data_IF_812104554315
#
_entry.id   IF_812104554315
#
_cell.length_a   1.000
_cell.length_b   1.000
_cell.length_c   1.000
_cell.angle_alpha   90.00
_cell.angle_beta   90.00
_cell.angle_gamma   90.00
#
_symmetry.space_group_name_H-M   'P 1'
#
loop_
_entity.id
_entity.type
_entity.pdbx_description
1 polymer ?
#
# COMPACT_ATOMS: atom_id res chain seq x y z
N UNK A 1 2.99 -19.93 -31.18
CA UNK A 1 2.72 -21.14 -29.71
C UNK A 1 2.32 -19.69 -28.97
N UNK A 2 0.94 -20.14 -27.83
CA UNK A 2 0.90 -19.36 -27.04
C UNK A 2 1.70 -19.30 -25.88
N UNK A 3 2.39 -18.18 -25.10
CA UNK A 3 3.22 -17.98 -23.97
C UNK A 3 2.64 -18.55 -23.18
N UNK A 4 3.47 -19.85 -22.41
CA UNK A 4 3.04 -19.96 -21.02
C UNK A 4 3.73 -19.50 -20.12
N UNK A 5 2.81 -19.30 -18.99
CA UNK A 5 3.06 -18.57 -17.84
C UNK A 5 3.84 -17.51 -17.68
N UNK A 6 4.22 -16.48 -17.54
CA UNK A 6 4.59 -15.43 -16.82
C UNK A 6 3.56 -15.12 -15.91
N UNK A 7 3.70 -15.37 -14.94
CA UNK A 7 3.08 -14.80 -13.61
C UNK A 7 2.83 -13.62 -13.36
N UNK A 8 1.99 -12.83 -12.92
CA UNK A 8 1.95 -10.94 -13.09
C UNK A 8 3.43 -10.54 -11.86
N UNK A 9 3.59 -11.84 -10.44
CA UNK A 9 4.47 -11.25 -9.99
C UNK A 9 5.72 -12.39 -10.14
N UNK A 10 6.98 -12.01 -9.53
CA UNK A 10 8.20 -12.93 -9.39
C UNK A 10 7.26 -14.39 -8.69
N UNK A 11 8.12 -14.83 -8.73
CA UNK A 11 7.56 -16.55 -8.10
C UNK A 11 7.18 -16.14 -6.01
N UNK A 12 8.13 -15.67 -5.59
CA UNK A 12 8.47 -15.49 -4.08
C UNK A 12 7.26 -14.61 -3.96
N UNK A 13 7.31 -13.88 -4.68
CA UNK A 13 6.15 -12.35 -4.34
C UNK A 13 4.48 -13.11 -4.50
N UNK A 14 4.31 -14.16 -5.80
CA UNK A 14 3.45 -14.62 -5.92
C UNK A 14 3.38 -15.61 -4.95
N UNK A 15 3.94 -16.36 -3.98
CA UNK A 15 4.04 -16.92 -3.29
C UNK A 15 3.54 -16.45 -1.97
N UNK A 16 3.99 -15.68 -1.39
CA UNK A 16 3.60 -15.19 -0.63
C UNK A 16 2.60 -14.24 -0.12
N UNK A 17 1.87 -14.11 -1.37
CA UNK A 17 0.41 -13.18 -1.60
C UNK A 17 -0.51 -14.41 -1.81
N UNK A 18 -0.52 -15.53 -1.97
CA UNK A 18 -0.98 -16.80 -2.32
C UNK A 18 -0.89 -17.63 -0.96
N UNK A 19 -0.60 -17.16 -0.29
CA UNK A 19 -0.33 -17.82 1.09
C UNK A 19 -1.05 -16.43 1.79
N UNK A 20 -1.12 -15.65 1.75
CA UNK A 20 -1.86 -14.83 2.22
C UNK A 20 -3.45 -14.65 2.18
N UNK A 21 -3.42 -15.54 0.69
CA UNK A 21 -5.01 -15.84 0.59
C UNK A 21 -5.37 -14.79 -0.35
N UNK A 22 -4.88 -14.58 -1.26
CA UNK A 22 -4.91 -13.95 -2.51
C UNK A 22 -5.01 -14.76 -3.23
N UNK A 23 -5.79 -14.35 -4.79
CA UNK A 23 -5.58 -15.38 -5.98
C UNK A 23 -5.78 -14.22 -7.06
N UNK A 24 -5.41 -14.81 -8.45
CA UNK A 24 -5.84 -13.62 -9.50
C UNK A 24 -7.06 -13.68 -9.75
N UNK A 25 -7.48 -12.03 -9.76
CA UNK A 25 -8.91 -11.77 -10.40
C UNK A 25 -9.55 -11.74 -8.59
N UNK A 26 -9.28 -11.97 -7.64
CA UNK A 26 -9.87 -11.54 -6.30
C UNK A 26 -9.91 -9.60 -6.81
N UNK A 27 -11.06 -9.26 -6.27
CA UNK A 27 -11.70 -8.45 -6.47
C UNK A 27 -13.17 -7.96 -5.44
N UNK A 28 -12.94 -7.31 -4.08
CA UNK A 28 -13.64 -7.36 -3.22
C UNK A 28 -14.28 -5.88 -2.94
N UNK A 29 -14.81 -5.54 -4.17
CA UNK A 29 -15.25 -4.05 -4.32
C UNK A 29 -16.44 -3.62 -3.15
N UNK A 30 -17.05 -4.45 -2.45
CA UNK A 30 -17.80 -4.30 -1.05
C UNK A 30 -17.35 -3.84 -0.02
N UNK A 31 -16.04 -4.32 0.25
CA UNK A 31 -15.22 -4.05 1.54
C UNK A 31 -14.31 -2.41 0.91
N UNK A 32 -14.02 -2.80 0.02
CA UNK A 32 -13.20 -1.18 -0.69
C UNK A 32 -14.60 -0.19 -0.61
N UNK A 33 -15.46 -0.44 -1.10
CA UNK A 33 -16.39 0.40 -0.72
C UNK A 33 -16.70 1.23 0.66
N UNK A 34 -17.09 0.02 1.60
CA UNK A 34 -17.03 -0.17 3.20
C UNK A 34 -15.99 1.15 3.51
N UNK A 35 -14.96 0.70 3.44
CA UNK A 35 -13.58 1.16 3.58
C UNK A 35 -13.59 3.14 2.94
N UNK A 36 -14.29 2.98 2.10
CA UNK A 36 -13.97 4.03 1.47
C UNK A 36 -15.36 5.02 2.35
N UNK A 37 -16.35 4.81 2.28
CA UNK A 37 -17.26 5.41 3.45
C UNK A 37 -16.72 5.95 4.67
N UNK A 38 -16.32 4.86 5.11
CA UNK A 38 -15.65 5.15 6.46
C UNK A 38 -14.45 5.86 6.76
N UNK A 39 -13.71 6.07 5.61
CA UNK A 39 -12.63 6.98 5.61
C UNK A 39 -13.14 8.54 5.19
N UNK A 40 -14.33 8.66 4.05
CA UNK A 40 -15.09 9.74 3.87
C UNK A 40 -15.88 10.87 5.50
N UNK A 41 -16.41 9.46 5.85
CA UNK A 41 -17.25 10.01 7.47
C UNK A 41 -16.18 10.52 8.08
N UNK A 42 -15.13 9.81 7.87
CA UNK A 42 -14.03 10.50 9.32
C UNK A 42 -13.42 12.33 8.78
N UNK A 43 -13.51 13.16 9.82
CA UNK A 43 -12.98 14.37 10.13
C UNK A 43 -11.77 14.50 11.16
N UNK A 44 -10.34 14.56 11.02
CA UNK A 44 -10.05 14.82 11.85
C UNK A 44 -10.49 16.17 12.45
N UNK A 45 -10.11 16.08 14.41
CA UNK A 45 -10.07 17.02 15.08
C UNK A 45 -10.23 18.59 14.49
N UNK A 46 -8.92 18.84 13.54
CA UNK A 46 -8.52 19.96 12.86
C UNK A 46 -9.27 20.00 11.25
N UNK A 47 -10.28 19.32 11.31
CA UNK A 47 -10.97 19.38 9.58
C UNK A 47 -10.66 19.02 8.97
N UNK A 48 -9.76 18.37 8.83
CA UNK A 48 -8.82 17.24 7.17
C UNK A 48 -9.70 16.32 7.65
N UNK A 49 -9.56 16.10 6.23
CA UNK A 49 -10.15 15.19 5.35
C UNK A 49 -9.61 14.18 4.25
N UNK A 50 -10.12 12.82 4.16
CA UNK A 50 -9.12 11.95 3.30
C UNK A 50 -9.72 12.02 2.05
N UNK A 51 -8.64 11.86 0.95
CA UNK A 51 -9.30 11.82 -0.59
C UNK A 51 -9.11 10.82 -1.01
N UNK A 52 -10.00 10.18 -1.71
CA UNK A 52 -9.72 8.99 -2.12
C UNK A 52 -10.37 9.09 -3.75
N UNK A 53 -9.47 8.37 -4.76
CA UNK A 53 -9.83 8.24 -6.25
C UNK A 53 -9.88 6.85 -6.16
N UNK A 54 -10.04 6.63 -7.71
CA UNK A 54 -9.63 4.88 -8.42
C UNK A 54 -8.93 4.44 -7.98
N UNK A 55 -7.80 4.63 -8.23
CA UNK A 55 -6.34 3.65 -7.86
C UNK A 55 -6.47 2.81 -6.33
N UNK A 56 -6.72 4.01 -5.60
CA UNK A 56 -7.00 3.52 -4.15
C UNK A 56 -8.03 2.64 -3.77
N UNK A 57 -9.08 2.70 -4.21
CA UNK A 57 -10.69 1.73 -4.50
C UNK A 57 -10.26 0.38 -5.21
N UNK A 58 -9.51 0.82 -6.54
CA UNK A 58 -9.01 -0.43 -7.17
C UNK A 58 -7.86 -1.58 -6.37
N UNK A 59 -6.84 -0.63 -5.28
CA UNK A 59 -5.97 -1.82 -5.15
C UNK A 59 -6.38 -2.54 -3.68
N UNK A 60 -7.06 -1.68 -3.00
CA UNK A 60 -8.19 -2.21 -1.95
C UNK A 60 -9.20 -3.16 -2.35
N UNK A 61 -9.96 -3.17 -3.63
CA UNK A 61 -10.87 -4.26 -4.45
C UNK A 61 -9.57 -5.33 -4.21
N UNK A 62 -8.66 -5.74 -4.95
CA UNK A 62 -7.52 -5.93 -4.84
C UNK A 62 -7.10 -7.24 -4.16
N UNK A 63 -6.25 -6.12 -3.62
CA UNK A 63 -5.43 -6.37 -1.78
C UNK A 63 -5.81 -6.32 -0.32
N UNK A 64 -7.05 -5.40 -0.38
CA UNK A 64 -7.66 -5.33 0.90
C UNK A 64 -7.40 -6.57 1.76
N UNK A 65 -7.74 -6.63 3.18
CA UNK A 65 -7.68 -7.35 4.06
C UNK A 65 -6.68 -8.45 4.03
N UNK A 66 -5.38 -9.06 3.37
CA UNK A 66 -4.31 -9.55 2.90
C UNK A 66 -3.49 -9.44 4.21
N UNK A 67 -3.24 -10.05 5.31
CA UNK A 67 -2.35 -9.70 6.07
C UNK A 67 -0.97 -10.77 5.43
N UNK A 68 0.02 -10.26 4.96
CA UNK A 68 1.44 -10.90 3.85
C UNK A 68 2.77 -10.77 5.30
N UNK A 69 3.02 -12.34 4.82
CA UNK A 69 4.78 -12.20 5.01
C UNK A 69 5.50 -12.88 4.70
N UNK A 70 6.65 -12.03 4.65
CA UNK A 70 7.75 -12.61 3.50
C UNK A 70 8.07 -14.33 4.11
N UNK A 71 8.52 -14.48 2.81
CA UNK A 71 9.03 -15.90 2.96
C UNK A 71 10.62 -16.17 3.03
N UNK A 72 11.55 -15.05 3.65
CA UNK A 72 12.45 -15.41 4.09
C UNK A 72 13.09 -13.53 4.60
N UNK A 73 14.50 -13.43 4.56
CA UNK A 73 15.48 -12.56 5.35
C UNK A 73 15.18 -11.40 4.74
N UNK A 74 15.04 -11.45 3.48
CA UNK A 74 15.06 -10.43 2.73
C UNK A 74 16.06 -10.35 1.71
N UNK A 75 16.29 -9.31 0.65
CA UNK A 75 17.38 -9.14 -0.60
C UNK A 75 18.53 -8.28 0.34
N UNK A 76 17.95 -6.73 1.23
CA UNK A 76 18.64 -6.01 1.40
C UNK A 76 18.42 -5.51 3.03
N UNK A 77 17.15 -5.38 3.16
CA UNK A 77 16.69 -5.33 4.47
C UNK A 77 15.40 -6.25 4.68
N UNK A 78 15.37 -6.36 6.42
CA UNK A 78 14.44 -7.52 6.91
C UNK A 78 13.25 -7.20 6.42
N UNK A 79 12.46 -7.67 5.28
CA UNK A 79 11.01 -7.48 5.32
C UNK A 79 10.03 -7.34 6.67
N UNK A 80 8.91 -6.70 6.56
CA UNK A 80 8.16 -6.49 7.47
C UNK A 80 7.25 -7.13 7.34
N UNK A 81 6.09 -7.35 8.44
CA UNK A 81 4.65 -7.89 8.06
C UNK A 81 4.07 -6.73 6.97
N UNK A 82 3.05 -6.82 6.36
CA UNK A 82 2.39 -6.22 5.66
C UNK A 82 0.29 -6.34 5.80
N UNK A 83 -0.14 -5.06 6.15
CA UNK A 83 -1.52 -5.28 6.13
C UNK A 83 -1.85 -4.50 5.37
N UNK A 84 -2.86 -4.96 4.23
CA UNK A 84 -3.74 -3.55 3.53
C UNK A 84 -5.00 -3.39 3.99
N UNK A 85 -4.82 -3.06 4.79
CA UNK A 85 -5.94 -2.26 5.92
C UNK A 85 -6.27 -0.81 5.39
N UNK A 86 -6.72 0.02 4.49
CA UNK A 86 -6.72 1.64 4.95
C UNK A 86 -7.00 2.49 5.97
N UNK A 87 -7.51 1.53 7.10
CA UNK A 87 -8.04 2.52 8.06
C UNK A 87 -6.82 2.74 9.36
N UNK A 88 -5.72 1.55 8.81
CA UNK A 88 -4.42 2.02 8.98
C UNK A 88 -4.15 3.25 9.56
N UNK A 89 -4.44 4.12 8.06
CA UNK A 89 -3.95 5.45 8.49
C UNK A 89 -5.18 6.69 8.20
N UNK A 90 -6.44 6.01 9.39
CA UNK A 90 -7.67 7.00 9.65
C UNK A 90 -7.52 8.12 10.34
N UNK A 91 -6.37 8.18 11.31
CA UNK A 91 -6.17 9.40 11.73
C UNK A 91 -5.33 10.54 11.14
N UNK A 92 -4.47 9.82 10.03
CA UNK A 92 -3.35 10.51 9.42
C UNK A 92 -3.80 11.70 7.95
N UNK A 93 -5.08 11.67 7.63
CA UNK A 93 -5.54 13.03 6.98
C UNK A 93 -5.14 14.14 6.55
N UNK A 94 -4.04 14.86 7.89
CA UNK A 94 -3.42 16.06 7.80
C UNK A 94 -1.73 15.67 7.18
N UNK A 95 -1.16 14.51 7.49
CA UNK A 95 -0.08 14.00 7.11
C UNK A 95 -0.18 13.47 5.44
N UNK A 96 -0.96 12.66 5.47
CA UNK A 96 -1.43 12.54 3.98
C UNK A 96 -1.42 13.45 2.78
N UNK A 97 -2.45 14.54 3.45
CA UNK A 97 -2.51 15.77 2.61
C UNK A 97 -1.18 16.58 2.48
N UNK A 98 -0.46 16.92 3.50
CA UNK A 98 1.17 16.78 3.65
C UNK A 98 1.70 16.67 2.88
N UNK A 99 2.17 15.36 2.72
CA UNK A 99 2.71 14.50 1.71
C UNK A 99 2.38 14.92 0.32
N UNK A 100 0.73 14.74 -0.70
CA UNK A 100 0.80 14.88 -0.94
C UNK A 100 1.18 16.07 -1.86
N UNK A 101 0.73 16.96 -1.04
CA UNK A 101 1.21 18.51 -1.30
C UNK A 101 2.25 18.95 -1.61
N UNK A 102 3.63 17.72 -1.14
CA UNK A 102 4.63 17.86 -1.41
C UNK A 102 5.14 16.94 -3.05
N UNK A 103 4.18 16.33 -3.10
CA UNK A 103 4.63 15.34 -4.16
C UNK A 103 3.72 15.91 -5.70
N UNK A 104 3.17 16.90 -4.82
CA UNK A 104 2.09 17.84 -6.54
C UNK A 104 1.03 16.47 -6.93
N UNK A 105 0.83 15.72 -5.72
CA UNK A 105 -0.63 14.93 -5.80
C UNK A 105 -1.64 14.70 -5.13
N UNK A 106 -2.61 13.76 -4.88
CA UNK A 106 -3.49 13.35 -3.63
C UNK A 106 -2.92 11.92 -3.31
N UNK A 107 -2.96 12.03 -1.83
CA UNK A 107 -2.79 10.68 -1.18
C UNK A 107 -3.61 9.91 -0.90
N UNK A 108 -4.27 8.78 0.03
CA UNK A 108 -4.68 8.09 0.18
C UNK A 108 -4.47 6.95 0.72
N UNK A 109 -4.37 6.34 1.97
CA UNK A 109 -4.27 5.01 3.01
C UNK A 109 -4.36 3.76 1.96
N UNK A 110 -3.35 2.78 2.28
CA UNK A 110 -3.25 2.10 1.79
C UNK A 110 -3.27 0.55 2.93
N UNK A 111 -2.83 0.76 3.97
CA UNK A 111 -2.15 -0.13 4.82
C UNK A 111 -1.02 0.09 6.15
N UNK A 112 -0.49 -0.88 6.69
CA UNK A 112 0.19 -0.89 7.24
C UNK A 112 1.42 -1.69 6.83
N UNK A 113 2.71 -1.97 7.48
CA UNK A 113 3.73 -2.34 8.19
C UNK A 113 4.59 -2.33 9.33
N UNK A 114 5.16 -3.25 9.88
CA UNK A 114 6.13 -3.92 10.93
C UNK A 114 5.16 -3.45 12.07
N UNK A 115 3.46 -4.07 12.47
CA UNK A 115 2.95 -3.84 13.15
C UNK A 115 2.08 -2.35 13.71
N UNK A 116 2.28 -1.73 12.97
CA UNK A 116 2.24 -0.18 12.86
C UNK A 116 3.39 0.75 13.09
N UNK A 117 4.54 -0.11 12.60
CA UNK A 117 5.99 0.71 12.62
C UNK A 117 5.44 2.19 11.65
N UNK A 118 4.90 1.57 10.63
CA UNK A 118 4.64 2.48 9.08
C UNK A 118 3.29 2.33 8.56
N UNK A 119 2.82 3.46 7.90
CA UNK A 119 1.97 3.69 6.77
C UNK A 119 2.04 3.32 5.44
N UNK A 120 1.60 2.68 4.99
CA UNK A 120 1.46 2.26 3.49
C UNK A 120 0.31 3.27 2.77
N UNK A 121 0.35 4.03 1.90
CA UNK A 121 -0.09 5.03 1.40
C UNK A 121 -0.06 4.62 -0.51
N UNK A 122 -0.66 5.21 -0.98
CA UNK A 122 -1.19 5.37 -2.30
C UNK A 122 -1.23 6.48 -2.94
N UNK A 123 -0.69 6.94 -4.52
CA UNK A 123 -1.22 8.18 -4.94
C UNK A 123 -2.23 7.90 -6.30
N UNK A 124 -2.59 8.80 -6.83
CA UNK A 124 -3.77 8.71 -8.11
C UNK A 124 -3.12 8.27 -9.15
N UNK A 125 -1.63 8.22 -9.89
CA UNK A 125 -1.22 7.39 -10.53
C UNK A 125 -0.67 6.04 -10.11
N UNK A 126 -0.91 5.45 -8.61
CA UNK A 126 -0.81 4.33 -8.25
C UNK A 126 -0.06 4.00 -7.40
N UNK A 127 1.26 4.78 -7.67
CA UNK A 127 2.56 4.64 -6.90
C UNK A 127 1.87 4.95 -5.47
N UNK A 128 3.26 3.93 -4.62
CA UNK A 128 3.16 3.90 -3.59
C UNK A 128 4.09 4.18 -2.33
N UNK A 129 4.07 4.17 -1.31
CA UNK A 129 4.86 5.11 -0.35
C UNK A 129 4.80 4.40 1.21
N UNK A 130 5.77 4.10 1.77
CA UNK A 130 5.39 3.90 3.80
C UNK A 130 5.78 5.20 4.34
N UNK A 131 5.31 5.34 5.21
CA UNK A 131 5.54 6.95 5.64
C UNK A 131 5.66 5.88 7.29
N UNK A 132 7.13 6.20 7.85
CA UNK A 132 7.15 5.83 9.64
C UNK A 132 8.20 7.23 10.41
N UNK A 133 8.42 6.77 11.35
CA UNK A 133 9.50 8.21 11.91
C UNK A 133 10.17 8.65 11.72
N UNK A 134 11.18 7.86 11.06
CA UNK A 134 12.58 8.32 9.88
C UNK A 134 12.20 8.89 8.76
N UNK A 135 11.61 8.43 7.98
CA UNK A 135 10.46 9.45 6.86
C UNK A 135 9.86 9.01 6.14
N UNK A 136 9.46 9.44 5.47
CA UNK A 136 8.60 8.71 3.96
C UNK A 136 9.82 8.15 2.68
N UNK A 137 9.31 7.17 2.10
CA UNK A 137 9.81 6.38 1.50
C UNK A 137 9.06 6.11 0.23
N UNK A 138 9.67 6.25 -1.22
CA UNK A 138 8.85 5.83 -2.59
C UNK A 138 9.32 3.84 -2.39
N UNK A 139 7.98 3.38 -2.95
CA UNK A 139 8.33 2.04 -2.47
C UNK A 139 7.99 0.99 -3.97
N UNK A 140 7.36 2.06 -4.98
CA UNK A 140 7.27 1.68 -6.35
C UNK A 140 6.29 2.37 -7.38
N UNK A 141 5.71 2.48 -8.38
CA UNK A 141 5.01 3.23 -9.35
C UNK A 141 4.15 2.50 -9.46
N UNK A 142 4.18 1.10 -9.31
CA UNK A 142 2.52 0.15 -9.15
C UNK A 142 2.70 -0.32 -7.47
N UNK A 143 1.30 -0.88 -7.44
CA UNK A 143 1.10 -1.72 -6.12
C UNK A 143 2.22 -2.89 -6.12
N UNK A 144 1.88 -3.44 -7.60
CA UNK A 144 2.93 -4.73 -7.82
C UNK A 144 4.47 -4.05 -7.49
N UNK A 145 5.10 -3.07 -8.05
CA UNK A 145 6.23 -3.24 -7.60
C UNK A 145 6.86 -2.88 -6.48
N UNK A 146 5.48 -1.89 -5.40
CA UNK A 146 5.72 -1.71 -3.94
C UNK A 146 5.60 -3.36 -3.20
N UNK A 147 4.57 -4.35 -3.52
CA UNK A 147 4.95 -5.14 -3.09
C UNK A 147 5.87 -6.33 -3.12
N UNK A 148 6.69 -6.13 -4.26
CA UNK A 148 7.72 -6.74 -4.41
C UNK A 148 8.89 -6.17 -3.88
N UNK A 149 9.08 -5.02 -3.80
CA UNK A 149 9.95 -4.11 -2.94
C UNK A 149 9.93 -4.82 -1.50
N UNK A 150 8.77 -4.52 -0.75
CA UNK A 150 8.57 -4.86 0.46
C UNK A 150 8.77 -6.85 0.88
N UNK A 151 8.41 -7.41 -0.08
CA UNK A 151 8.02 -9.09 -0.07
C UNK A 151 9.33 -9.35 -0.37
N UNK A 152 10.00 -8.86 -0.77
CA UNK A 152 11.51 -9.05 -1.10
C UNK A 152 12.83 -8.45 -0.23
N UNK A 153 12.07 -7.56 0.22
CA UNK A 153 13.25 -6.67 1.81
C UNK A 153 14.15 -6.10 0.39
N UNK A 154 14.34 -5.75 -1.05
CA UNK A 154 14.60 -4.75 -1.27
C UNK A 154 14.47 -3.19 -0.84
N UNK A 155 15.70 -2.61 -0.89
CA UNK A 155 16.07 -1.29 -0.01
C UNK A 155 15.01 -0.21 -0.79
N UNK A 156 14.10 0.55 -0.22
CA UNK A 156 13.19 1.54 -0.92
C UNK A 156 13.74 2.97 -0.94
N UNK A 157 13.75 3.75 -1.87
CA UNK A 157 14.15 5.28 -1.93
C UNK A 157 13.44 5.91 -1.30
N UNK A 158 14.32 7.12 -0.18
CA UNK A 158 13.98 7.60 0.73
C UNK A 158 13.27 8.72 -0.38
N UNK A 159 12.00 9.75 0.42
CA UNK A 159 11.96 10.87 -0.41
C UNK A 159 13.14 12.26 0.13
N UNK A 160 13.23 13.29 -0.24
CA UNK A 160 14.03 14.11 0.26
C UNK A 160 13.12 15.42 -0.27
N UNK A 161 12.65 16.27 0.26
CA UNK A 161 12.13 17.44 -0.15
C UNK A 161 12.93 18.25 -1.00
N UNK A 162 12.73 18.56 -1.85
CA UNK A 162 13.62 19.71 -2.59
C UNK A 162 14.19 20.71 -2.14
#
# INVERSE_FOLDING_TARGET
MPDLNTTRFPVAVDAALREAGWQPGRWDIKQAEHWADTLRAHVSPAGHRHTLFPAAVEAWAEFGGLHITAPGPGREIAPATLHIDPLAGLHLARTLADLGRALDTEIAPLGEEGDHQAVLAIDTEGRVYSLDHTGDWYLGNTIDAALATLITGARPTRLVSP
#
